data_IF_342559991059
#
_entry.id   IF_342559991059
#
_cell.length_a   1.000
_cell.length_b   1.000
_cell.length_c   1.000
_cell.angle_alpha   90.00
_cell.angle_beta   90.00
_cell.angle_gamma   90.00
#
_symmetry.space_group_name_H-M   'P 1'
#
loop_
_entity.id
_entity.type
_entity.pdbx_description
1 polymer ?
#
# COMPACT_ATOMS: atom_id res chain seq x y z
N UNK A 1 -21.91 8.92 17.60
CA UNK A 1 -20.84 9.65 16.81
C UNK A 1 -19.74 8.24 16.20
N UNK A 2 -19.72 8.12 15.36
CA UNK A 2 -18.46 7.15 14.88
C UNK A 2 -17.43 8.36 15.20
N UNK A 3 -16.07 7.78 15.46
CA UNK A 3 -15.12 8.44 15.54
C UNK A 3 -14.46 7.99 13.94
N UNK A 4 -14.79 8.14 12.95
CA UNK A 4 -14.38 7.62 11.83
C UNK A 4 -13.99 9.05 11.17
N UNK A 5 -12.62 8.91 11.10
CA UNK A 5 -11.63 9.85 10.85
C UNK A 5 -12.09 10.24 8.86
N UNK A 6 -12.11 11.69 8.61
CA UNK A 6 -12.10 11.47 6.43
C UNK A 6 -11.10 12.24 6.64
N UNK A 7 -9.78 11.46 5.56
CA UNK A 7 -8.87 12.47 5.07
C UNK A 7 -9.52 12.39 3.21
N UNK A 8 -9.37 13.88 3.10
CA UNK A 8 -8.90 14.14 1.61
C UNK A 8 -7.83 14.45 0.96
N UNK A 9 -7.45 13.39 -0.12
CA UNK A 9 -6.10 12.99 -0.40
C UNK A 9 -6.18 13.83 -2.07
N UNK A 10 -5.27 14.73 -2.26
CA UNK A 10 -5.80 15.57 -3.64
C UNK A 10 -4.50 15.16 -4.49
N UNK A 11 -5.35 14.66 -6.20
CA UNK A 11 -4.69 14.10 -7.13
C UNK A 11 -3.53 14.75 -7.53
N UNK A 12 -3.92 16.14 -7.48
CA UNK A 12 -2.78 16.83 -8.46
C UNK A 12 -4.11 17.38 -10.08
N UNK A 13 -3.81 17.93 -10.75
CA UNK A 13 -4.24 18.69 -11.80
C UNK A 13 -4.67 17.41 -12.77
N UNK A 14 -5.72 17.50 -13.21
CA UNK A 14 -6.67 16.27 -14.06
C UNK A 14 -6.02 15.51 -15.26
N UNK A 15 -5.52 16.68 -15.91
CA UNK A 15 -4.82 16.28 -17.05
C UNK A 15 -3.40 15.86 -16.59
N UNK A 16 -2.83 15.99 -15.49
CA UNK A 16 -1.83 15.01 -15.36
C UNK A 16 -1.82 13.79 -14.52
N UNK A 17 -2.69 13.51 -14.44
CA UNK A 17 -3.01 12.44 -13.75
C UNK A 17 -2.62 10.93 -14.44
N UNK A 18 -1.85 10.60 -13.69
CA UNK A 18 -0.84 9.09 -14.53
C UNK A 18 -0.88 8.06 -12.98
N UNK A 19 -0.38 6.96 -13.39
CA UNK A 19 -0.07 5.80 -12.72
C UNK A 19 0.32 6.43 -10.55
N UNK A 20 1.33 7.38 -10.97
CA UNK A 20 2.42 7.92 -10.09
C UNK A 20 1.74 8.63 -9.09
N UNK A 21 0.66 9.48 -9.51
CA UNK A 21 -0.13 10.27 -8.83
C UNK A 21 -0.95 9.56 -8.05
N UNK A 22 -1.51 8.40 -8.39
CA UNK A 22 -2.61 7.14 -7.89
C UNK A 22 -1.41 6.57 -6.88
N UNK A 23 -0.17 6.28 -7.22
CA UNK A 23 1.05 5.82 -6.15
C UNK A 23 1.11 6.41 -5.00
N UNK A 24 1.36 7.80 -5.18
CA UNK A 24 1.45 8.68 -4.25
C UNK A 24 0.44 9.18 -3.34
N UNK A 25 -0.97 8.83 -3.73
CA UNK A 25 -2.01 9.03 -3.24
C UNK A 25 -2.58 8.31 -2.04
N UNK A 26 -1.94 6.94 -2.36
CA UNK A 26 -2.40 5.34 -2.22
C UNK A 26 -1.33 6.03 -0.47
N UNK A 27 -0.20 6.15 -0.98
CA UNK A 27 0.97 6.44 0.37
C UNK A 27 0.90 7.75 0.88
N UNK A 28 0.21 8.59 0.69
CA UNK A 28 -0.59 9.92 1.19
C UNK A 28 -1.40 9.06 2.12
N UNK A 29 -2.29 8.91 1.96
CA UNK A 29 -3.40 7.74 2.46
C UNK A 29 -2.84 7.43 3.60
N UNK A 30 -2.05 6.46 3.51
CA UNK A 30 -1.61 5.43 4.50
C UNK A 30 -1.15 5.98 5.76
N UNK A 31 -0.11 7.12 5.51
CA UNK A 31 0.31 8.01 6.33
C UNK A 31 -0.46 8.73 7.10
N UNK A 32 -1.57 9.01 6.39
CA UNK A 32 -2.74 9.66 7.04
C UNK A 32 -3.39 9.04 8.25
N UNK A 33 -3.68 7.46 7.53
CA UNK A 33 -4.52 6.64 8.47
C UNK A 33 -3.98 6.60 10.07
N UNK A 34 -2.47 6.72 10.11
CA UNK A 34 -1.53 6.68 10.94
C UNK A 34 -1.94 4.98 11.63
N UNK A 35 -1.70 5.33 12.90
CA UNK A 35 -2.09 4.00 13.99
C UNK A 35 -3.76 3.16 13.67
N UNK A 36 -4.17 3.68 13.11
CA UNK A 36 -6.13 3.38 13.20
C UNK A 36 -6.41 1.81 12.26
N UNK A 37 -5.19 1.71 11.68
CA UNK A 37 -5.09 0.08 11.28
C UNK A 37 -5.84 -0.16 10.28
N UNK A 38 -6.96 0.47 9.90
CA UNK A 38 -7.96 -0.02 8.90
C UNK A 38 -8.13 1.18 8.39
N UNK A 39 -8.30 1.74 6.67
CA UNK A 39 -8.70 2.31 6.04
C UNK A 39 -9.81 2.00 5.08
N UNK A 40 -10.36 2.64 4.41
CA UNK A 40 -11.20 2.50 3.44
C UNK A 40 -11.36 3.37 2.53
N UNK A 41 -10.91 3.82 1.13
CA UNK A 41 -10.70 4.38 -0.07
C UNK A 41 -11.78 4.26 -1.05
N UNK A 42 -12.49 5.42 -1.09
CA UNK A 42 -13.37 5.93 -2.15
C UNK A 42 -12.94 6.17 -3.04
N UNK A 43 -13.03 5.55 -4.35
CA UNK A 43 -12.43 5.91 -5.79
C UNK A 43 -13.87 6.83 -6.78
N UNK A 44 -13.41 7.40 -6.74
CA UNK A 44 -14.08 8.54 -7.76
C UNK A 44 -14.48 7.52 -9.16
N UNK A 45 -15.32 8.25 -9.98
CA UNK A 45 -15.92 7.55 -10.93
C UNK A 45 -15.19 7.15 -12.58
N UNK A 46 -13.52 7.70 -12.17
CA UNK A 46 -13.02 7.76 -13.42
C UNK A 46 -11.83 6.83 -13.28
N UNK A 47 -11.23 6.16 -12.10
CA UNK A 47 -10.27 5.42 -11.91
C UNK A 47 -10.30 4.43 -13.21
N UNK A 48 -9.22 3.80 -13.48
CA UNK A 48 -9.16 2.69 -14.43
C UNK A 48 -8.08 1.47 -13.74
N UNK A 49 -8.16 0.48 -14.35
CA UNK A 49 -7.48 -0.72 -12.89
C UNK A 49 -6.15 -0.38 -12.81
N UNK A 50 -5.49 0.31 -13.94
CA UNK A 50 -4.14 0.69 -13.80
C UNK A 50 -3.61 1.78 -12.67
N UNK A 51 -4.54 2.53 -12.36
CA UNK A 51 -4.85 3.49 -11.79
C UNK A 51 -5.07 2.54 -10.15
N UNK A 52 -5.91 1.71 -10.34
CA UNK A 52 -6.36 1.11 -8.83
C UNK A 52 -5.06 0.55 -8.33
N UNK A 53 -4.17 -0.32 -9.69
CA UNK A 53 -2.92 -1.09 -9.31
C UNK A 53 -2.18 0.14 -8.34
N UNK A 54 -2.02 1.01 -9.15
CA UNK A 54 -1.03 2.39 -8.63
C UNK A 54 -1.36 2.42 -7.03
N UNK A 55 -2.62 2.74 -6.74
CA UNK A 55 -3.38 2.84 -5.40
C UNK A 55 -2.84 2.21 -4.28
N UNK A 56 -3.22 1.11 -5.02
CA UNK A 56 -2.48 0.25 -3.62
C UNK A 56 -1.69 -0.59 -2.95
N UNK A 57 -0.53 -0.31 -4.68
CA UNK A 57 0.76 -0.16 -4.53
C UNK A 57 1.43 0.46 -3.28
N UNK A 58 0.99 2.19 -4.10
CA UNK A 58 1.58 3.07 -3.35
C UNK A 58 0.98 3.24 -1.94
N UNK A 59 -0.65 2.90 -1.39
CA UNK A 59 -1.01 2.30 0.12
C UNK A 59 -0.19 1.39 0.62
N UNK A 60 0.38 0.06 0.40
CA UNK A 60 0.92 -0.67 1.09
C UNK A 60 2.23 -0.97 1.12
N UNK A 61 2.67 0.03 -0.33
CA UNK A 61 4.12 0.10 0.20
C UNK A 61 4.84 1.06 1.17
N UNK A 62 3.92 1.90 1.29
CA UNK A 62 4.02 3.08 2.83
C UNK A 62 3.71 2.52 3.93
N UNK A 63 2.96 1.16 4.05
CA UNK A 63 2.61 0.24 5.25
C UNK A 63 3.82 -0.81 5.56
N UNK A 64 4.79 -0.76 4.64
CA UNK A 64 6.14 -1.71 4.91
C UNK A 64 6.90 -0.73 6.05
N UNK A 65 6.98 -1.39 7.05
CA UNK A 65 8.09 -1.67 8.37
C UNK A 65 8.99 -2.70 8.40
N UNK A 66 10.21 -2.88 8.66
CA UNK A 66 11.08 -3.86 8.97
C UNK A 66 11.26 -3.49 10.65
N UNK A 67 10.33 -4.58 11.26
CA UNK A 67 10.60 -5.07 12.60
C UNK A 67 11.11 -5.81 13.07
N UNK A 68 11.67 -7.38 12.88
CA UNK A 68 11.95 -8.13 12.66
C UNK A 68 13.41 -7.95 13.80
N UNK A 69 14.27 -6.62 13.46
CA UNK A 69 15.56 -6.36 14.24
C UNK A 69 15.27 -5.19 15.47
N UNK A 70 14.15 -4.71 15.25
CA UNK A 70 13.69 -3.41 16.83
C UNK A 70 13.92 -4.30 17.82
N UNK A 71 14.16 -3.38 18.62
CA UNK A 71 13.46 -3.52 20.02
C UNK A 71 12.38 -3.64 20.80
N UNK A 72 11.48 -4.99 21.64
CA UNK A 72 10.54 -4.59 21.55
C UNK A 72 10.26 -2.88 22.05
N UNK A 73 11.13 -2.40 22.61
CA UNK A 73 11.21 -0.97 23.34
C UNK A 73 10.75 0.01 22.43
N UNK A 74 10.47 -0.01 21.15
CA UNK A 74 10.23 1.02 20.21
C UNK A 74 8.92 0.36 19.56
N UNK A 75 7.62 0.81 20.25
CA UNK A 75 6.53 0.31 19.57
C UNK A 75 5.81 1.45 18.94
N UNK A 76 6.28 2.66 19.62
CA UNK A 76 5.87 4.18 18.57
C UNK A 76 6.19 4.32 17.25
N UNK A 77 5.05 4.43 16.13
CA UNK A 77 6.05 5.05 15.06
C UNK A 77 5.61 4.22 13.45
N UNK A 78 5.16 2.76 14.01
CA UNK A 78 5.01 2.46 12.59
C UNK A 78 3.71 2.66 12.53
N UNK A 79 3.48 2.76 10.86
CA UNK A 79 2.07 2.71 10.41
C UNK A 79 1.76 1.44 10.40
N UNK A 80 0.63 0.84 10.87
CA UNK A 80 0.24 -0.34 11.04
C UNK A 80 -1.56 -0.59 9.84
N UNK A 81 -1.03 -0.47 8.68
CA UNK A 81 -2.51 -1.17 7.44
C UNK A 81 -2.77 -2.45 8.03
N UNK A 82 -3.54 -2.35 8.69
CA UNK A 82 -4.33 -4.31 9.12
C UNK A 82 -5.06 -4.10 7.38
N UNK A 83 -5.65 -3.49 7.24
CA UNK A 83 -6.73 -3.63 6.15
C UNK A 83 -7.21 -2.38 5.57
N UNK A 84 -6.95 -2.47 4.08
CA UNK A 84 -7.47 -1.97 3.11
C UNK A 84 -8.42 -2.04 2.57
N UNK A 85 -9.64 -1.38 2.72
CA UNK A 85 -11.29 -1.84 1.97
C UNK A 85 -11.12 -0.26 0.60
N UNK A 86 -11.11 -0.85 -0.56
CA UNK A 86 -11.53 -0.38 -1.79
C UNK A 86 -13.10 0.00 -2.37
N UNK A 87 -13.79 1.37 -2.16
CA UNK A 87 -14.86 0.83 -2.43
C UNK A 87 -15.04 1.79 -4.21
N UNK A 88 -15.35 1.23 -4.97
CA UNK A 88 -15.73 2.27 -6.39
C UNK A 88 -16.89 2.12 -6.41
N UNK A 89 -17.62 3.56 -6.52
CA UNK A 89 -18.88 3.91 -7.19
C UNK A 89 -19.55 2.63 -8.24
N UNK A 90 -20.72 2.71 -8.06
CA UNK A 90 -22.18 2.45 -8.96
C UNK A 90 -21.25 2.45 -10.42
N UNK A 91 -21.26 3.80 -10.65
CA UNK A 91 -20.34 4.30 -12.17
C UNK A 91 -19.12 3.92 -12.13
N UNK A 92 -18.65 3.14 -11.37
CA UNK A 92 -17.00 2.66 -11.66
C UNK A 92 -17.14 1.75 -13.13
N UNK A 93 -16.83 1.97 -14.08
CA UNK A 93 -16.96 0.82 -15.50
C UNK A 93 -16.14 -0.10 -15.24
N UNK A 94 -15.22 -0.41 -14.18
CA UNK A 94 -14.31 -1.91 -13.56
C UNK A 94 -15.03 -3.11 -13.56
N UNK A 95 -15.30 -3.89 -13.99
CA UNK A 95 -16.01 -4.90 -13.87
C UNK A 95 -15.26 -5.66 -12.21
N UNK A 96 -16.10 -6.35 -11.79
CA UNK A 96 -14.93 -7.14 -10.32
C UNK A 96 -14.06 -7.91 -10.57
N UNK A 97 -14.06 -8.55 -11.62
CA UNK A 97 -13.07 -9.04 -11.89
C UNK A 97 -11.78 -8.92 -12.31
N UNK A 98 -12.01 -7.78 -12.87
CA UNK A 98 -10.78 -6.54 -13.49
C UNK A 98 -10.05 -6.03 -12.18
N UNK A 99 -10.93 -5.87 -11.07
CA UNK A 99 -10.55 -5.25 -10.07
C UNK A 99 -9.97 -6.44 -8.85
N UNK A 100 -10.48 -7.35 -9.22
CA UNK A 100 -10.08 -8.76 -8.07
C UNK A 100 -8.54 -8.86 -8.79
N UNK A 101 -7.92 -9.34 -10.14
CA UNK A 101 -7.04 -9.38 -10.84
C UNK A 101 -6.14 -8.21 -10.59
N UNK A 102 -6.37 -6.78 -10.63
CA UNK A 102 -5.90 -5.58 -10.64
C UNK A 102 -4.96 -5.85 -8.79
N UNK A 103 -5.71 -6.25 -7.91
CA UNK A 103 -5.81 -6.48 -6.20
C UNK A 103 -4.64 -7.27 -6.22
N UNK A 104 -5.07 -8.59 -7.13
CA UNK A 104 -3.56 -9.52 -6.57
C UNK A 104 -2.28 -9.26 -7.59
N UNK A 105 -2.51 -8.27 -8.74
CA UNK A 105 -1.29 -8.07 -9.10
C UNK A 105 -0.48 -7.13 -8.53
N UNK A 106 -1.30 -5.80 -7.85
CA UNK A 106 -0.63 -5.14 -6.59
C UNK A 106 0.33 -5.68 -5.96
N UNK A 107 -0.58 -6.80 -4.96
CA UNK A 107 -0.08 -7.51 -3.87
C UNK A 107 1.07 -8.53 -4.20
N UNK A 108 1.14 -9.17 -5.76
CA UNK A 108 2.72 -9.43 -6.24
C UNK A 108 3.90 -8.76 -5.69
N UNK A 109 3.36 -7.87 -6.29
CA UNK A 109 4.25 -6.78 -6.89
C UNK A 109 5.05 -6.03 -5.45
N UNK A 110 3.87 -5.58 -4.66
CA UNK A 110 4.56 -5.07 -2.78
C UNK A 110 5.17 -6.38 -2.59
N UNK A 111 4.65 -7.93 -2.13
CA UNK A 111 5.52 -8.98 -1.78
C UNK A 111 7.23 -8.88 -2.39
N UNK A 112 6.90 -8.76 -3.73
CA UNK A 112 8.28 -8.61 -4.08
C UNK A 112 8.80 -7.63 -3.69
N UNK A 113 8.78 -6.02 -3.46
CA UNK A 113 9.22 -5.03 -3.04
C UNK A 113 9.38 -5.56 -1.77
N UNK A 114 8.62 -6.03 -0.83
CA UNK A 114 9.04 -6.22 0.51
C UNK A 114 10.35 -7.32 1.11
N UNK A 115 10.19 -7.94 -0.07
CA UNK A 115 11.17 -9.06 0.22
C UNK A 115 12.68 -8.63 -0.61
N UNK A 116 12.95 -8.07 -1.72
CA UNK A 116 13.80 -6.76 -1.62
C UNK A 116 14.24 -6.19 -0.37
N UNK A 117 13.39 -5.01 0.11
CA UNK A 117 13.70 -4.22 1.05
C UNK A 117 14.03 -5.19 2.54
N UNK A 118 13.56 -6.46 2.86
CA UNK A 118 14.25 -7.08 3.84
C UNK A 118 15.25 -7.87 4.08
N UNK A 119 15.53 -8.09 2.40
CA UNK A 119 17.07 -8.29 1.97
C UNK A 119 18.26 -7.32 2.46
N UNK A 120 18.07 -6.41 1.77
CA UNK A 120 18.43 -5.16 2.01
C UNK A 120 18.67 -4.36 2.83
N UNK A 121 17.72 -4.99 3.42
CA UNK A 121 17.82 -3.70 5.39
C UNK A 121 18.41 -5.02 6.19
N UNK A 122 18.40 -6.32 6.05
CA UNK A 122 19.09 -7.52 6.44
C UNK A 122 20.59 -7.19 7.23
N UNK A 123 20.85 -7.34 8.42
CA UNK A 123 21.91 -7.06 9.45
C UNK A 123 22.80 -7.92 8.54
N UNK A 124 24.26 -7.99 8.32
CA UNK A 124 25.30 -8.93 7.31
C UNK A 124 25.42 -10.04 8.04
N UNK A 125 24.90 -10.58 9.47
CA UNK A 125 25.02 -12.16 9.98
C UNK A 125 23.95 -13.01 9.39
N UNK A 126 22.64 -12.42 9.55
CA UNK A 126 21.91 -12.69 8.56
C UNK A 126 20.82 -12.77 7.20
N UNK A 127 21.68 -12.44 6.56
CA UNK A 127 21.76 -12.49 5.26
C UNK A 127 23.05 -12.81 4.30
N UNK A 128 23.05 -14.26 4.90
CA UNK A 128 24.15 -15.21 3.85
C UNK A 128 23.89 -15.53 2.57
N UNK A 129 24.90 -16.05 1.77
CA UNK A 129 24.39 -16.88 0.75
C UNK A 129 23.75 -17.81 0.74
N UNK A 130 23.66 -18.28 1.89
CA UNK A 130 22.28 -19.54 2.41
C UNK A 130 21.21 -18.87 2.32
N UNK A 131 21.05 -17.91 2.82
CA UNK A 131 19.87 -17.55 3.77
C UNK A 131 19.23 -17.29 2.09
N UNK A 132 19.97 -15.92 1.51
CA UNK A 132 19.55 -15.65 0.35
C UNK A 132 19.15 -16.65 -0.48
N UNK A 133 19.70 -17.56 -0.96
CA UNK A 133 18.86 -18.89 -1.57
C UNK A 133 17.53 -19.22 -1.36
N UNK A 134 17.52 -19.74 0.24
CA UNK A 134 16.35 -20.12 0.80
C UNK A 134 15.26 -18.65 0.95
N UNK A 135 15.60 -17.54 0.54
CA UNK A 135 14.40 -16.54 0.21
C UNK A 135 13.86 -16.21 -1.20
N UNK A 136 14.70 -16.64 -2.04
CA UNK A 136 14.56 -16.56 -3.15
C UNK A 136 13.58 -17.72 -4.25
#
# INVERSE_FOLDING_TARGET
PSGAKRVLVGLGVREDLDEDAYREAGAAFTRCVGKSGRGCIILNESADPTQVVALVEGALLAAYSLTTFKSEKDPEGTPELRGLTIVGSDRTAVAPQVFEAALVRARALVRATYIARDMTNAPPPHLTPRTLVETA
#
